data_IF_184274070112
#
_entry.id   IF_184274070112
#
_cell.length_a   1.000
_cell.length_b   1.000
_cell.length_c   1.000
_cell.angle_alpha   90.00
_cell.angle_beta   90.00
_cell.angle_gamma   90.00
#
_symmetry.space_group_name_H-M   'P 1'
#
loop_
_entity.id
_entity.type
_entity.pdbx_description
1 polymer ?
#
# COMPACT_ATOMS: atom_id res chain seq x y z
N UNK A 1 -11.46 -34.53 38.59
CA UNK A 1 -10.18 -33.53 37.90
C UNK A 1 -10.06 -33.44 36.02
N UNK A 2 -10.99 -32.10 35.88
CA UNK A 2 -11.25 -31.64 35.03
C UNK A 2 -10.05 -31.44 34.25
N UNK A 3 -9.44 -31.32 32.89
CA UNK A 3 -8.34 -31.22 32.22
C UNK A 3 -8.68 -30.22 31.41
N UNK A 4 -7.93 -29.00 31.53
CA UNK A 4 -7.98 -27.25 30.65
C UNK A 4 -7.06 -27.65 29.59
N UNK A 5 -7.62 -27.90 28.36
CA UNK A 5 -7.29 -27.60 27.15
C UNK A 5 -6.84 -26.23 27.33
N UNK A 6 -5.28 -25.41 27.08
CA UNK A 6 -4.94 -24.51 26.72
C UNK A 6 -5.28 -24.23 24.87
N UNK A 7 -5.77 -23.29 24.91
CA UNK A 7 -6.00 -22.89 23.11
C UNK A 7 -4.82 -21.74 22.89
N UNK A 8 -3.98 -22.39 22.09
CA UNK A 8 -2.83 -21.40 21.24
C UNK A 8 -3.48 -20.48 21.04
N UNK A 9 -3.56 -18.74 20.91
CA UNK A 9 -3.74 -17.71 20.12
C UNK A 9 -2.46 -17.25 19.30
N UNK A 10 -1.86 -18.24 18.37
CA UNK A 10 -1.07 -17.57 17.37
C UNK A 10 -1.42 -18.06 15.90
N UNK A 11 -2.53 -17.87 15.66
CA UNK A 11 -2.98 -17.82 14.10
C UNK A 11 -2.53 -16.32 13.43
N UNK A 12 -1.31 -16.39 13.49
CA UNK A 12 -1.23 -14.89 12.70
C UNK A 12 -0.26 -15.60 11.35
N UNK A 13 -0.89 -15.26 10.03
CA UNK A 13 -0.70 -15.78 8.93
C UNK A 13 0.45 -14.81 8.91
N UNK A 14 1.87 -15.46 9.03
CA UNK A 14 2.78 -14.14 7.94
C UNK A 14 2.76 -14.62 6.72
N UNK A 15 1.92 -13.23 5.99
CA UNK A 15 2.45 -12.72 4.30
C UNK A 15 3.41 -12.88 4.04
N UNK A 16 3.99 -13.44 3.87
CA UNK A 16 5.71 -13.65 3.25
C UNK A 16 5.54 -13.22 1.87
N UNK A 17 6.21 -11.81 1.41
CA UNK A 17 6.05 -12.16 -0.19
C UNK A 17 5.90 -13.16 -0.60
N UNK A 18 5.07 -13.70 -1.83
CA UNK A 18 5.78 -15.09 -2.47
C UNK A 18 6.47 -15.01 -3.28
N UNK A 19 7.63 -15.50 -3.43
CA UNK A 19 8.77 -15.14 -4.74
C UNK A 19 8.09 -15.40 -6.23
N UNK A 20 8.71 -14.52 -7.18
CA UNK A 20 8.06 -15.21 -8.77
C UNK A 20 7.25 -16.19 -8.89
N UNK A 21 8.24 -17.39 -8.33
CA UNK A 21 8.53 -18.63 -8.50
C UNK A 21 6.81 -19.21 -7.62
N UNK A 22 6.79 -18.65 -6.57
CA UNK A 22 5.67 -19.46 -5.55
C UNK A 22 4.38 -18.36 -6.18
N UNK A 23 4.13 -17.27 -7.02
CA UNK A 23 3.01 -16.77 -7.30
C UNK A 23 3.18 -17.88 -8.46
N UNK A 24 3.55 -18.17 -9.40
CA UNK A 24 3.32 -19.35 -10.06
C UNK A 24 2.83 -20.87 -9.53
N UNK A 25 3.18 -20.69 -8.48
CA UNK A 25 2.78 -21.77 -7.92
C UNK A 25 1.28 -22.35 -7.10
N UNK A 26 1.04 -21.25 -6.69
CA UNK A 26 -0.34 -20.63 -5.77
C UNK A 26 -1.00 -20.18 -6.61
N UNK A 27 -2.02 -20.77 -6.77
CA UNK A 27 -3.83 -20.06 -7.89
C UNK A 27 -3.13 -18.52 -7.48
N UNK A 28 -2.61 -18.03 -8.15
CA UNK A 28 -2.88 -16.64 -8.01
C UNK A 28 -4.11 -16.17 -8.83
N UNK A 29 -4.73 -16.85 -9.40
CA UNK A 29 -6.32 -16.31 -9.94
C UNK A 29 -7.20 -17.00 -8.81
N UNK A 30 -7.14 -17.45 -7.68
CA UNK A 30 -7.70 -17.78 -6.43
C UNK A 30 -7.59 -16.46 -5.75
N UNK A 31 -6.53 -15.84 -5.69
CA UNK A 31 -6.27 -14.64 -4.66
C UNK A 31 -6.76 -13.67 -5.47
N UNK A 32 -6.10 -13.39 -6.70
CA UNK A 32 -6.84 -12.78 -7.60
C UNK A 32 -8.79 -12.29 -7.67
N UNK A 33 -9.24 -13.39 -7.50
CA UNK A 33 -10.89 -13.78 -7.42
C UNK A 33 -11.02 -13.42 -5.75
N UNK A 34 -10.60 -13.46 -5.01
CA UNK A 34 -10.89 -12.95 -3.64
C UNK A 34 -10.79 -11.62 -3.00
N UNK A 35 -9.66 -11.40 -3.88
CA UNK A 35 -9.45 -9.44 -4.25
C UNK A 35 -10.33 -9.20 -5.05
N UNK A 36 -10.81 -9.50 -6.18
CA UNK A 36 -11.73 -8.90 -6.86
C UNK A 36 -13.09 -8.95 -6.35
N UNK A 37 -13.39 -10.00 -5.29
CA UNK A 37 -14.79 -10.15 -4.73
C UNK A 37 -14.97 -9.27 -3.33
N UNK A 38 -13.37 -8.95 -2.44
CA UNK A 38 -13.38 -7.53 -1.75
C UNK A 38 -14.06 -6.76 -2.39
N UNK A 39 -12.89 -6.26 -3.20
CA UNK A 39 -13.26 -4.75 -4.40
C UNK A 39 -14.52 -4.98 -4.35
N UNK A 40 -15.36 -5.80 -4.94
CA UNK A 40 -16.09 -5.61 -5.55
C UNK A 40 -17.49 -5.27 -4.40
N UNK A 41 -17.49 -5.91 -3.16
CA UNK A 41 -18.07 -5.74 -2.30
C UNK A 41 -18.15 -4.04 -1.10
N UNK A 42 -16.62 -4.03 -1.29
CA UNK A 42 -15.90 -2.38 -0.87
C UNK A 42 -16.82 -1.27 -1.99
N UNK A 43 -16.88 -1.41 -3.49
CA UNK A 43 -17.54 -0.46 -4.23
C UNK A 43 -18.92 -0.29 -3.95
N UNK A 44 -19.63 -1.90 -3.57
CA UNK A 44 -20.84 -1.69 -3.22
C UNK A 44 -21.08 -0.95 -1.79
N UNK A 45 -20.56 -0.82 -0.87
CA UNK A 45 -20.60 -0.12 0.30
C UNK A 45 -20.41 1.10 0.14
N UNK A 46 -19.81 1.60 -0.65
CA UNK A 46 -19.43 2.83 -0.88
C UNK A 46 -19.13 3.78 -2.43
N UNK A 47 -20.63 3.09 -3.00
CA UNK A 47 -21.41 3.28 -4.58
C UNK A 47 -21.36 4.52 -4.57
N UNK A 48 -21.74 5.61 -3.01
CA UNK A 48 -21.74 7.20 -3.24
C UNK A 48 -20.83 7.65 -2.85
N UNK A 49 -19.20 7.34 -2.60
CA UNK A 49 -18.60 7.98 -1.63
C UNK A 49 -17.98 9.19 -2.70
N UNK A 50 -18.34 9.40 -4.15
CA UNK A 50 -17.33 10.17 -5.05
C UNK A 50 -19.08 11.26 -5.19
N UNK A 51 -20.35 11.14 -4.72
CA UNK A 51 -20.91 12.12 -4.45
C UNK A 51 -21.62 12.23 -3.35
N UNK A 52 -20.45 12.01 -2.35
CA UNK A 52 -20.88 11.90 -0.89
C UNK A 52 -20.62 13.49 -0.52
N UNK A 53 -21.42 13.93 0.06
CA UNK A 53 -21.24 15.59 0.75
C UNK A 53 -21.01 15.48 2.27
N UNK A 54 -21.13 13.94 2.91
CA UNK A 54 -21.13 13.95 4.56
C UNK A 54 -19.68 14.67 4.72
N UNK A 55 -18.18 15.02 4.54
CA UNK A 55 -17.28 15.50 4.93
C UNK A 55 -17.24 16.86 4.27
N UNK A 56 -16.81 17.67 4.86
CA UNK A 56 -15.81 19.05 4.07
C UNK A 56 -15.09 18.50 3.51
N UNK A 57 -15.06 19.13 2.40
CA UNK A 57 -13.84 18.91 1.04
C UNK A 57 -12.65 18.83 1.19
N UNK A 58 -11.97 20.38 2.42
CA UNK A 58 -10.97 20.68 3.05
C UNK A 58 -10.45 19.62 4.33
N UNK A 59 -11.73 18.62 4.68
CA UNK A 59 -11.17 17.66 6.19
C UNK A 59 -10.60 16.03 4.83
N UNK A 60 -11.20 16.07 3.86
CA UNK A 60 -10.61 15.40 2.71
C UNK A 60 -9.63 15.67 2.37
N UNK A 61 -8.85 16.59 1.73
CA UNK A 61 -7.97 17.14 1.44
C UNK A 61 -6.63 17.02 2.34
N UNK A 62 -7.10 17.51 3.45
CA UNK A 62 -6.02 17.39 4.94
C UNK A 62 -5.62 16.06 4.74
N UNK A 63 -6.79 14.54 5.18
CA UNK A 63 -6.57 13.91 5.05
C UNK A 63 -5.70 13.14 4.22
N UNK A 64 -5.91 13.50 2.94
CA UNK A 64 -5.14 13.00 1.46
C UNK A 64 -3.63 13.74 1.90
N UNK A 65 -3.64 14.98 1.91
CA UNK A 65 -1.81 15.13 2.23
C UNK A 65 -1.19 14.76 3.41
N UNK A 66 -1.85 13.98 4.48
CA UNK A 66 -1.44 13.49 5.20
C UNK A 66 -1.06 11.54 5.33
N UNK A 67 -2.01 11.23 4.41
CA UNK A 67 -1.55 10.08 3.66
C UNK A 67 -0.06 10.39 2.98
N UNK A 68 -0.25 10.93 2.08
CA UNK A 68 1.24 10.91 1.37
C UNK A 68 2.09 11.37 2.16
N UNK A 69 2.00 12.27 3.35
CA UNK A 69 3.45 12.60 4.19
C UNK A 69 3.91 11.46 4.62
N UNK A 70 2.82 10.45 5.48
CA UNK A 70 3.06 9.53 6.01
C UNK A 70 3.32 8.61 5.80
N UNK A 71 3.57 7.98 3.92
CA UNK A 71 3.99 7.17 3.69
C UNK A 71 5.20 7.58 2.91
N UNK A 72 5.48 8.78 3.09
CA UNK A 72 7.18 9.17 2.51
C UNK A 72 7.75 9.48 3.81
N UNK A 73 7.77 9.16 5.22
CA UNK A 73 8.63 9.71 6.48
C UNK A 73 9.12 8.26 6.70
N UNK A 74 8.79 7.04 6.51
CA UNK A 74 9.48 6.34 6.67
C UNK A 74 8.56 5.01 8.08
N UNK A 75 7.82 5.76 9.04
CA UNK A 75 7.28 5.51 9.93
C UNK A 75 5.47 4.73 9.69
N UNK A 76 5.66 3.47 9.10
CA UNK A 76 4.10 2.80 9.07
C UNK A 76 3.85 2.25 10.03
N UNK A 77 4.20 2.16 11.61
CA UNK A 77 3.26 2.42 12.49
C UNK A 77 2.20 3.37 12.56
N UNK A 78 2.64 4.38 12.24
CA UNK A 78 2.41 5.59 12.35
C UNK A 78 1.19 6.03 10.90
N UNK A 79 1.79 5.42 9.79
CA UNK A 79 1.21 5.27 8.41
C UNK A 79 -0.29 4.35 8.88
N UNK A 80 -0.34 3.34 9.68
CA UNK A 80 -1.16 2.69 9.56
C UNK A 80 -2.44 3.29 10.39
N UNK A 81 -2.19 4.43 11.30
CA UNK A 81 -3.11 4.95 12.19
C UNK A 81 -4.09 5.73 10.68
N UNK A 82 -3.93 6.29 9.46
CA UNK A 82 -4.64 6.44 9.27
C UNK A 82 -6.02 5.90 8.73
N UNK A 83 -6.13 4.50 8.67
CA UNK A 83 -7.04 3.89 8.62
C UNK A 83 -8.43 3.82 9.70
N UNK A 84 -9.63 3.59 9.50
CA UNK A 84 -11.01 3.31 10.27
C UNK A 84 -10.53 1.78 11.29
N UNK A 85 -11.23 1.83 12.09
CA UNK A 85 -10.50 0.43 12.84
C UNK A 85 -11.19 -0.97 12.11
N UNK A 86 -12.44 -0.28 11.23
CA UNK A 86 -13.36 -1.19 10.27
C UNK A 86 -12.84 -1.49 8.97
N UNK A 87 -11.82 -0.58 9.00
CA UNK A 87 -10.84 -0.43 6.91
C UNK A 87 -11.03 -1.57 6.37
N UNK A 88 -11.27 -1.61 5.09
CA UNK A 88 -11.48 -2.98 3.89
C UNK A 88 -10.32 -2.39 3.28
N UNK A 89 -8.98 -3.21 3.62
CA UNK A 89 -7.87 -3.03 2.44
C UNK A 89 -7.99 -3.88 1.68
N UNK A 90 -7.42 -3.79 0.56
CA UNK A 90 -7.51 -4.67 -1.19
C UNK A 90 -5.84 -4.42 -1.25
N UNK A 91 -5.31 -5.29 -1.40
CA UNK A 91 -4.36 -5.88 -2.69
C UNK A 91 -4.05 -6.72 -2.73
N UNK A 92 -4.05 -6.87 -4.39
CA UNK A 92 -4.28 -7.71 -4.81
C UNK A 92 -3.18 -8.67 -5.25
N UNK A 93 -1.94 -8.53 -4.77
CA UNK A 93 -1.09 -9.34 -4.48
C UNK A 93 -0.67 -10.30 -2.92
N UNK A 94 -1.20 -9.29 -2.06
CA UNK A 94 -0.57 -9.89 -0.61
C UNK A 94 -1.96 -9.92 0.22
N UNK A 95 -3.11 -9.83 -0.53
CA UNK A 95 -4.34 -10.30 0.15
C UNK A 95 -5.67 -9.56 0.42
N UNK A 96 -6.08 -9.67 1.37
CA UNK A 96 -7.95 -8.96 1.72
C UNK A 96 -7.40 -8.68 3.05
N UNK A 97 -7.25 -7.43 3.79
CA UNK A 97 -7.28 -7.18 5.38
C UNK A 97 -8.33 -6.42 5.67
N UNK A 98 -8.59 -6.29 6.84
CA UNK A 98 -10.23 -6.64 7.32
C UNK A 98 -9.89 -5.56 8.64
N UNK A 99 -9.69 -4.73 8.92
CA UNK A 99 -9.34 -3.94 9.94
C UNK A 99 -8.18 -3.20 10.37
N UNK A 100 -7.49 -2.07 10.71
CA UNK A 100 -6.52 -1.31 11.30
C UNK A 100 -5.44 -2.28 11.47
N UNK A 101 -5.56 -3.27 12.32
CA UNK A 101 -4.74 -3.73 13.31
C UNK A 101 -4.20 -5.18 12.43
N UNK A 102 -4.99 -5.82 11.44
CA UNK A 102 -4.44 -6.45 10.25
C UNK A 102 -3.73 -6.11 9.63
N UNK A 103 -3.72 -4.99 9.04
CA UNK A 103 -3.10 -3.89 7.80
C UNK A 103 -2.04 -3.19 8.54
N UNK A 104 -2.03 -3.34 9.98
CA UNK A 104 -0.72 -3.18 11.26
C UNK A 104 0.27 -4.62 10.82
N UNK A 105 -0.39 -5.48 11.37
CA UNK A 105 0.64 -6.58 11.37
C UNK A 105 1.23 -7.41 10.28
N UNK A 106 0.97 -6.80 8.59
CA UNK A 106 1.41 -6.84 7.66
C UNK A 106 1.99 -6.21 7.21
N UNK A 107 2.02 -4.50 7.21
CA UNK A 107 2.65 -3.74 6.28
C UNK A 107 3.71 -3.55 7.23
N UNK A 108 3.64 -3.20 8.42
CA UNK A 108 5.05 -2.85 9.19
C UNK A 108 6.15 -3.74 8.82
N UNK A 109 6.41 -5.43 9.25
CA UNK A 109 6.77 -6.14 8.78
C UNK A 109 7.21 -6.31 7.06
N UNK A 110 6.19 -5.73 6.21
CA UNK A 110 6.83 -5.50 5.22
C UNK A 110 7.47 -4.71 4.39
N UNK A 111 7.39 -3.23 5.17
CA UNK A 111 8.00 -2.32 4.74
C UNK A 111 9.67 -2.44 5.30
N UNK A 112 9.32 -2.85 6.43
CA UNK A 112 10.98 -2.93 6.86
C UNK A 112 12.26 -3.70 5.71
N UNK A 113 11.48 -4.53 5.00
CA UNK A 113 12.38 -5.37 3.94
C UNK A 113 12.35 -4.54 2.85
N UNK A 114 11.68 -3.24 2.73
CA UNK A 114 12.11 -1.99 1.73
C UNK A 114 12.79 -0.75 2.09
N UNK A 115 13.23 -0.33 3.09
CA UNK A 115 12.91 0.80 3.67
C UNK A 115 13.44 1.78 3.13
N UNK A 116 14.29 1.80 1.83
CA UNK A 116 14.65 2.53 0.81
C UNK A 116 12.93 3.09 -0.62
N UNK A 117 12.51 2.20 0.03
CA UNK A 117 11.23 2.33 -1.03
C UNK A 117 10.53 3.52 -0.25
N UNK A 118 10.18 4.50 -1.59
CA UNK A 118 9.21 6.41 -1.65
C UNK A 118 8.46 6.06 -2.20
N UNK A 119 7.16 6.50 -1.97
CA UNK A 119 5.86 6.87 -2.58
C UNK A 119 5.53 8.40 -3.23
N UNK A 120 6.40 8.84 -4.07
CA UNK A 120 6.26 9.82 -5.04
C UNK A 120 5.08 9.88 -5.98
N UNK A 121 4.05 10.93 -5.37
CA UNK A 121 2.79 11.16 -5.55
C UNK A 121 2.66 11.82 -7.16
N UNK A 122 2.52 10.92 -8.11
CA UNK A 122 1.77 12.09 -9.35
C UNK A 122 0.55 12.48 -9.67
N UNK A 123 0.29 12.31 -9.36
CA UNK A 123 -1.39 13.32 -9.40
C UNK A 123 -2.35 12.44 -8.03
N UNK A 124 -3.20 13.10 -7.85
CA UNK A 124 -4.43 13.25 -5.99
C UNK A 124 -5.70 13.32 -7.27
N UNK A 125 -6.85 12.59 -7.11
CA UNK A 125 -8.22 13.66 -7.31
C UNK A 125 -8.78 12.75 -6.12
N UNK A 126 -9.87 14.23 -6.03
CA UNK A 126 -10.65 14.33 -4.63
C UNK A 126 -11.97 14.44 -4.81
N UNK A 127 -12.99 13.84 -5.36
CA UNK A 127 -13.89 14.20 -5.36
C UNK A 127 -15.39 13.20 -4.22
N UNK A 128 -15.95 14.06 -3.56
CA UNK A 128 -16.89 13.52 -2.39
C UNK A 128 -15.58 13.11 -1.43
N UNK A 129 -15.96 11.96 -0.79
CA UNK A 129 -15.07 10.99 0.19
C UNK A 129 -14.48 10.35 -0.64
N UNK A 130 -14.43 10.34 -1.96
CA UNK A 130 -13.43 9.19 -2.61
C UNK A 130 -12.17 9.67 -3.27
N UNK A 131 -11.24 9.58 -3.05
CA UNK A 131 -9.75 9.89 -2.90
C UNK A 131 -8.67 9.10 -3.92
N UNK A 132 -8.25 9.04 -4.91
CA UNK A 132 -8.07 8.26 -5.84
C UNK A 132 -6.10 9.02 -5.95
N UNK A 133 -5.00 7.99 -5.54
CA UNK A 133 -3.62 8.48 -5.44
C UNK A 133 -3.03 7.44 -6.27
N UNK A 134 -2.48 8.52 -7.42
CA UNK A 134 -1.37 8.05 -8.35
C UNK A 134 0.08 7.93 -7.57
N UNK A 135 0.89 7.15 -7.66
CA UNK A 135 2.32 7.35 -6.92
C UNK A 135 2.92 6.39 -7.98
N UNK A 136 4.84 7.12 -7.69
CA UNK A 136 5.43 5.85 -8.36
C UNK A 136 6.25 5.51 -6.65
N UNK A 137 6.01 4.08 -6.79
CA UNK A 137 7.16 3.52 -6.33
C UNK A 137 8.84 3.68 -6.56
N UNK A 138 9.07 4.19 -5.71
CA UNK A 138 10.73 4.56 -5.83
C UNK A 138 11.72 3.94 -5.15
N UNK A 139 13.21 3.18 -5.70
CA UNK A 139 13.97 3.27 -5.14
C UNK A 139 14.99 4.04 -5.39
N UNK A 140 16.15 4.72 -4.75
CA UNK A 140 17.56 5.11 -5.14
C UNK A 140 17.80 4.33 -6.20
N UNK A 141 18.61 5.01 -7.32
CA UNK A 141 19.35 4.57 -7.93
C UNK A 141 20.81 4.38 -7.77
N UNK A 142 21.39 2.89 -7.94
CA UNK A 142 22.41 2.43 -7.32
C UNK A 142 23.87 3.15 -7.72
N UNK A 143 23.67 3.54 -8.71
CA UNK A 143 25.38 3.97 -9.13
C UNK A 143 25.40 5.57 -8.63
N UNK A 144 24.22 5.87 -7.97
CA UNK A 144 24.86 6.83 -7.03
C UNK A 144 24.22 8.26 -7.45
N UNK A 145 24.05 8.24 -8.96
CA UNK A 145 23.51 9.73 -9.79
C UNK A 145 21.90 10.74 -9.18
N UNK A 146 22.40 10.32 -7.90
CA UNK A 146 21.45 10.75 -7.01
C UNK A 146 20.77 12.18 -7.04
N UNK A 147 20.04 12.26 -8.15
CA UNK A 147 18.81 13.15 -7.84
C UNK A 147 18.15 12.97 -6.54
N UNK A 148 17.66 14.18 -5.34
CA UNK A 148 16.67 13.43 -4.45
C UNK A 148 15.56 12.58 -4.40
N UNK A 149 15.98 11.35 -4.97
CA UNK A 149 14.89 10.02 -4.78
C UNK A 149 14.05 10.21 -3.64
N UNK A 150 13.77 10.73 -2.20
CA UNK A 150 13.16 11.12 -1.29
C UNK A 150 12.95 12.35 -1.18
N UNK A 151 12.90 12.91 -2.30
CA UNK A 151 12.40 14.65 -2.54
C UNK A 151 10.58 14.62 -3.15
N UNK A 152 9.82 13.73 -2.51
CA UNK A 152 8.29 13.51 -3.03
C UNK A 152 7.47 14.82 -3.20
N UNK A 153 8.09 16.00 -2.53
CA UNK A 153 7.71 17.39 -2.58
C UNK A 153 7.91 17.99 -3.88
N UNK A 154 9.11 17.60 -4.51
CA UNK A 154 9.83 18.19 -5.72
C UNK A 154 10.39 17.71 -6.68
N UNK A 155 9.97 16.40 -6.75
CA UNK A 155 10.39 15.24 -8.06
C UNK A 155 11.03 15.83 -9.58
N UNK A 156 12.19 15.19 -9.59
CA UNK A 156 12.66 15.36 -10.50
C UNK A 156 12.19 14.89 -11.59
N UNK A 157 12.46 14.78 -12.99
CA UNK A 157 11.80 14.25 -14.15
C UNK A 157 11.84 12.49 -14.50
N UNK A 158 10.87 12.07 -14.56
CA UNK A 158 10.54 10.57 -13.99
C UNK A 158 11.79 9.75 -14.92
N UNK A 159 12.19 10.24 -16.00
CA UNK A 159 13.18 9.89 -17.24
C UNK A 159 14.85 9.38 -16.10
N UNK A 160 15.00 9.93 -14.66
CA UNK A 160 16.20 9.68 -13.86
C UNK A 160 16.08 8.97 -12.92
N UNK A 161 15.32 8.26 -12.86
CA UNK A 161 15.09 7.12 -11.95
C UNK A 161 15.09 5.47 -13.02
N UNK A 162 15.77 4.96 -12.28
CA UNK A 162 15.97 3.61 -12.72
C UNK A 162 14.53 2.41 -12.61
N UNK A 163 14.80 2.46 -11.17
CA UNK A 163 13.97 1.80 -10.06
C UNK A 163 12.65 1.82 -9.69
N UNK A 164 11.79 2.33 -10.67
CA UNK A 164 10.33 2.45 -10.03
C UNK A 164 8.89 2.34 -10.86
N UNK A 165 7.60 1.99 -10.39
CA UNK A 165 6.75 1.53 -10.97
C UNK A 165 5.93 1.92 -10.27
N UNK A 166 4.84 2.27 -11.30
CA UNK A 166 2.96 3.15 -11.01
C UNK A 166 2.39 2.46 -10.06
N UNK A 167 1.82 2.51 -8.49
CA UNK A 167 0.53 2.42 -8.23
C UNK A 167 -0.53 3.21 -8.33
N UNK A 168 -1.54 2.50 -8.62
CA UNK A 168 -3.17 3.48 -8.25
C UNK A 168 -3.47 3.14 -6.56
N UNK A 169 -3.64 3.67 -5.91
CA UNK A 169 -4.29 3.83 -4.65
C UNK A 169 -5.81 4.12 -4.73
N UNK A 170 -6.81 3.67 -4.24
CA UNK A 170 -7.96 4.20 -4.26
C UNK A 170 -8.40 4.39 -2.71
N UNK A 171 -9.11 5.33 -2.38
CA UNK A 171 -9.37 5.28 -1.05
C UNK A 171 -10.33 5.72 -1.09
N UNK A 172 -11.44 5.35 -0.05
CA UNK A 172 -12.54 6.52 0.53
C UNK A 172 -12.81 6.89 2.14
N UNK A 173 -13.17 7.98 2.28
CA UNK A 173 -12.88 8.21 3.72
C UNK A 173 -13.96 8.17 4.64
N UNK A 174 -13.55 7.94 5.57
CA UNK A 174 -14.23 7.23 6.89
C UNK A 174 -14.31 8.71 7.69
N UNK A 175 -14.34 10.22 7.85
CA UNK A 175 -14.33 10.54 8.57
C UNK A 175 -12.98 10.52 9.99
N UNK A 176 -12.69 12.08 9.96
CA UNK A 176 -11.75 12.40 11.81
C UNK A 176 -10.39 11.81 10.66
N UNK A 177 -10.34 12.20 9.91
CA UNK A 177 -9.04 12.30 8.98
C UNK A 177 -8.67 11.17 8.91
N UNK A 178 -9.24 9.43 8.38
CA UNK A 178 -9.27 8.29 8.65
C UNK A 178 -9.99 7.97 7.16
N UNK A 179 -9.29 6.57 6.32
CA UNK A 179 -9.49 6.00 5.59
C UNK A 179 -10.33 4.87 5.83
N UNK A 180 -11.59 4.75 5.43
CA UNK A 180 -12.45 3.22 5.36
C UNK A 180 -12.20 2.59 4.43
N UNK A 181 -11.44 2.27 3.33
CA UNK A 181 -11.50 1.75 2.44
C UNK A 181 -9.99 2.22 1.58
N UNK A 182 -9.25 1.14 1.16
CA UNK A 182 -8.15 1.36 0.43
C UNK A 182 -7.83 0.24 -0.47
N UNK A 183 -7.91 0.22 -1.89
CA UNK A 183 -7.92 -0.96 -2.97
C UNK A 183 -6.26 -0.58 -3.59
N UNK A 184 -4.87 -1.32 -3.65
CA UNK A 184 -4.16 -0.88 -4.06
C UNK A 184 -3.98 -1.94 -5.91
N UNK A 185 -3.58 -0.94 -7.00
CA UNK A 185 -3.73 -1.20 -8.03
C UNK A 185 -2.40 -1.18 -8.95
N UNK A 186 -1.45 -2.41 -8.66
CA UNK A 186 -0.39 -2.61 -9.79
C UNK A 186 0.21 -3.41 -10.32
N UNK A 187 0.61 -3.98 -11.13
CA UNK A 187 1.31 -5.06 -11.70
C UNK A 187 2.80 -5.96 -11.04
N UNK A 188 1.84 -6.66 -10.11
CA UNK A 188 2.80 -7.53 -8.86
C UNK A 188 3.85 -8.00 -9.61
N UNK A 189 3.74 -8.90 -10.93
CA UNK A 189 5.10 -9.61 -11.84
C UNK A 189 5.74 -8.39 -11.58
N UNK A 190 5.55 -6.78 -12.47
CA UNK A 190 6.58 -5.77 -12.53
C UNK A 190 7.25 -5.38 -11.78
N UNK A 191 6.18 -5.32 -10.22
CA UNK A 191 7.32 -4.64 -9.08
C UNK A 191 8.38 -5.50 -8.69
N UNK A 192 7.60 -7.28 -8.51
CA UNK A 192 8.92 -8.19 -8.38
C UNK A 192 9.87 -7.90 -9.02
N UNK A 193 10.26 -8.03 -10.36
CA UNK A 193 11.21 -8.18 -11.64
C UNK A 193 12.11 -6.72 -11.22
N UNK A 194 11.77 -5.54 -11.09
CA UNK A 194 11.82 -4.16 -10.71
C UNK A 194 12.59 -4.12 -9.31
N UNK A 195 11.98 -4.74 -8.44
CA UNK A 195 12.67 -4.57 -6.92
C UNK A 195 13.79 -5.71 -6.78
N UNK A 196 13.70 -6.94 -7.75
CA UNK A 196 14.30 -7.66 -7.88
C UNK A 196 15.98 -7.23 -8.95
N UNK A 197 15.84 -6.63 -9.74
CA UNK A 197 17.04 -5.91 -10.36
C UNK A 197 17.34 -4.12 -9.70
N UNK A 198 16.51 -4.03 -8.60
CA UNK A 198 17.15 -2.99 -7.96
C UNK A 198 17.84 -4.18 -6.98
N UNK A 199 17.77 -4.29 -6.14
CA UNK A 199 18.49 -5.27 -5.52
C UNK A 199 19.74 -5.71 -5.46
N UNK A 200 19.87 -6.46 -7.36
CA UNK A 200 21.22 -6.61 -7.60
C UNK A 200 22.18 -5.69 -8.20
N UNK A 201 21.74 -4.39 -8.68
CA UNK A 201 22.36 -3.51 -8.83
C UNK A 201 22.67 -3.04 -7.57
N UNK A 202 21.67 -2.53 -6.23
CA UNK A 202 22.57 -1.98 -4.99
C UNK A 202 23.47 -3.00 -4.75
N UNK A 203 23.50 -4.27 -4.38
CA UNK A 203 24.24 -4.91 -3.99
C UNK A 203 25.86 -4.98 -5.24
N UNK A 204 25.69 -4.92 -6.15
CA UNK A 204 26.86 -4.92 -7.37
C UNK A 204 27.88 -3.46 -7.04
N UNK A 205 26.73 -2.33 -6.61
CA UNK A 205 27.59 -0.98 -6.12
C UNK A 205 28.45 -1.08 -5.10
N UNK A 206 28.68 -2.09 -3.86
CA UNK A 206 28.63 -2.36 -2.50
C UNK A 206 27.52 -1.59 -1.88
N UNK A 207 26.63 -1.59 -2.17
CA UNK A 207 25.47 -1.14 -0.70
C UNK A 207 24.82 -1.94 -0.09
#
# INVERSE_FOLDING_TARGET
MSSQTKSDPTGGAQAKALSADALAREDAGLRGKEGALAAARGWDRFSKASQSTAHPRAEVEAACHEYVRRANINDWDLWTDIFTEDVLYVDHAYGVFRGREEVRKWMVPLMKTMPEMRFVPGFLVIQGDLVINYNWNRWPNPDGSAEPYDDWRNPKALSLYEHHFPCVTINVYGGNGLFAYEEDLYCAPAFMNIFSGWQQAWKAAGR
#
